data_IF_053913186440
#
_entry.id   IF_053913186440
#
_cell.length_a   1.000
_cell.length_b   1.000
_cell.length_c   1.000
_cell.angle_alpha   90.00
_cell.angle_beta   90.00
_cell.angle_gamma   90.00
#
_symmetry.space_group_name_H-M   'P 1'
#
loop_
_entity.id
_entity.type
_entity.pdbx_description
1 polymer ?
#
# COMPACT_ATOMS: atom_id res chain seq x y z
N UNK A 1 2.73 33.41 -16.59
CA UNK A 1 1.82 32.43 -17.68
C UNK A 1 0.88 32.46 -16.42
N UNK A 2 -0.40 32.47 -17.68
CA UNK A 2 -1.81 32.00 -16.83
C UNK A 2 -2.16 30.14 -16.43
N UNK A 3 -1.54 29.95 -17.56
CA UNK A 3 -1.45 28.45 -17.33
C UNK A 3 -0.48 27.77 -16.37
N UNK A 4 0.58 28.29 -15.82
CA UNK A 4 0.92 27.70 -14.47
C UNK A 4 -0.15 28.10 -13.26
N UNK A 5 -0.65 29.07 -12.98
CA UNK A 5 -1.36 28.95 -12.17
C UNK A 5 -3.42 28.33 -12.35
N UNK A 6 -3.26 28.45 -13.46
CA UNK A 6 -4.65 26.77 -13.14
C UNK A 6 -3.94 25.58 -13.49
N UNK A 7 -2.39 25.24 -14.07
CA UNK A 7 -2.39 24.05 -13.29
C UNK A 7 -1.87 23.95 -11.52
N UNK A 8 -1.76 24.83 -11.26
CA UNK A 8 -1.43 24.66 -9.62
C UNK A 8 -2.57 25.20 -8.95
N UNK A 9 -3.49 25.29 -9.19
CA UNK A 9 -5.03 25.31 -8.73
C UNK A 9 -5.39 23.95 -8.86
N UNK A 10 -5.20 23.83 -10.04
CA UNK A 10 -6.23 22.17 -10.09
C UNK A 10 -5.21 21.41 -9.15
N UNK A 11 -4.02 21.32 -9.75
CA UNK A 11 -3.37 20.46 -8.73
C UNK A 11 -3.22 20.60 -7.15
N UNK A 12 -3.63 21.67 -6.84
CA UNK A 12 -3.58 22.11 -5.36
C UNK A 12 -5.22 21.67 -4.84
N UNK A 13 -6.05 21.76 -5.56
CA UNK A 13 -7.99 21.57 -5.35
C UNK A 13 -7.47 19.39 -5.47
N UNK A 14 -6.77 18.82 -6.20
CA UNK A 14 -7.03 17.51 -6.27
C UNK A 14 -5.72 17.25 -5.32
N UNK A 15 -4.61 17.59 -4.88
CA UNK A 15 -3.81 17.21 -3.44
C UNK A 15 -4.84 17.39 -2.24
N UNK A 16 -5.53 18.36 -2.08
CA UNK A 16 -6.07 18.65 -1.29
C UNK A 16 -7.61 17.47 -0.90
N UNK A 17 -8.03 17.15 -2.05
CA UNK A 17 -9.54 15.75 -1.81
C UNK A 17 -8.83 14.60 -1.69
N UNK A 18 -7.32 14.39 -2.22
CA UNK A 18 -6.75 13.01 -1.84
C UNK A 18 -5.99 13.32 -1.00
N UNK A 19 -5.84 14.11 0.33
CA UNK A 19 -4.98 14.20 1.60
C UNK A 19 -6.75 14.06 2.43
N UNK A 20 -7.83 14.37 1.96
CA UNK A 20 -8.71 14.54 2.87
C UNK A 20 -9.32 13.21 3.27
N UNK A 21 -9.28 12.17 1.64
CA UNK A 21 -9.92 11.16 1.42
C UNK A 21 -8.58 10.32 1.87
N UNK A 22 -7.92 10.41 2.25
CA UNK A 22 -6.70 9.37 2.71
C UNK A 22 -6.82 9.51 4.29
N UNK A 23 -7.13 10.96 4.39
CA UNK A 23 -7.01 10.63 6.34
C UNK A 23 -8.22 10.08 6.35
N UNK A 24 -9.42 10.14 6.18
CA UNK A 24 -10.70 9.57 6.39
C UNK A 24 -10.41 7.38 6.08
N UNK A 25 -10.10 7.42 5.06
CA UNK A 25 -9.59 5.84 4.81
C UNK A 25 -8.79 5.51 6.26
N UNK A 26 -7.91 6.30 6.53
CA UNK A 26 -6.66 5.64 7.71
C UNK A 26 -7.06 5.65 8.90
N UNK A 27 -8.49 6.76 9.22
CA UNK A 27 -8.97 6.35 10.19
C UNK A 27 -9.84 5.63 10.60
N UNK A 28 -11.02 5.21 9.63
CA UNK A 28 -11.81 4.07 8.84
C UNK A 28 -10.95 3.27 9.29
N UNK A 29 -9.17 2.63 8.69
CA UNK A 29 -8.63 1.22 8.93
C UNK A 29 -8.30 1.57 10.02
N UNK A 30 -7.77 2.46 10.85
CA UNK A 30 -8.18 2.80 12.35
C UNK A 30 -8.47 1.43 13.46
N UNK A 31 -10.17 2.53 12.97
CA UNK A 31 -10.99 1.68 13.99
C UNK A 31 -11.84 0.66 13.05
N UNK A 32 -11.36 0.14 12.00
CA UNK A 32 -11.42 -2.01 11.19
C UNK A 32 -10.11 -2.52 12.11
N UNK A 33 -8.62 -1.82 12.01
CA UNK A 33 -7.92 -2.91 12.61
C UNK A 33 -7.92 -2.83 14.25
N UNK A 34 -8.88 -1.58 15.12
CA UNK A 34 -8.83 -1.70 16.55
C UNK A 34 -9.83 -2.74 16.58
N UNK A 35 -11.00 -2.88 15.80
CA UNK A 35 -11.93 -3.63 15.92
C UNK A 35 -11.63 -5.80 15.70
N UNK A 36 -10.70 -5.63 15.09
CA UNK A 36 -10.11 -6.77 14.46
C UNK A 36 -9.33 -7.55 15.72
N UNK A 37 -10.03 -8.10 16.58
CA UNK A 37 -9.15 -8.88 17.50
C UNK A 37 -8.41 -9.99 17.35
N UNK A 38 -7.34 -10.25 16.41
CA UNK A 38 -7.04 -11.18 16.09
C UNK A 38 -5.89 -11.31 15.03
N UNK A 39 -5.20 -12.20 14.36
CA UNK A 39 -4.69 -12.45 13.11
C UNK A 39 -5.05 -12.11 12.23
N UNK A 40 -5.41 -11.29 11.08
CA UNK A 40 -6.21 -10.82 10.11
C UNK A 40 -5.97 -12.12 8.94
N UNK A 41 -6.66 -13.06 9.02
CA UNK A 41 -6.00 -14.34 8.08
C UNK A 41 -6.58 -14.14 6.43
N UNK A 42 -5.56 -13.17 6.27
CA UNK A 42 -5.39 -12.43 4.75
C UNK A 42 -4.92 -14.24 3.68
N UNK A 43 -6.19 -14.36 2.64
CA UNK A 43 -5.45 -15.59 1.82
C UNK A 43 -4.13 -14.81 1.16
N UNK A 44 -3.43 -15.73 0.01
CA UNK A 44 -1.93 -15.46 -0.44
C UNK A 44 -2.11 -14.44 -1.39
N UNK A 45 -3.58 -14.59 -1.98
CA UNK A 45 -3.71 -13.58 -3.13
C UNK A 45 -4.55 -12.51 -2.62
N UNK A 46 -4.76 -12.07 -1.48
CA UNK A 46 -5.14 -10.82 -0.88
C UNK A 46 -3.24 -10.20 -0.52
N UNK A 47 -2.10 -10.95 0.71
CA UNK A 47 -1.10 -10.62 0.93
C UNK A 47 -0.72 -10.05 -0.66
N UNK A 48 -0.52 -11.33 -1.69
CA UNK A 48 -0.20 -10.62 -3.00
C UNK A 48 -0.47 -8.77 -3.71
N UNK A 49 -1.70 -8.97 -3.47
CA UNK A 49 -2.24 -7.36 -3.73
C UNK A 49 -1.58 -6.38 -2.76
N UNK A 50 -1.61 -6.84 -1.80
CA UNK A 50 -1.14 -5.82 -0.73
C UNK A 50 0.18 -5.19 -0.75
N UNK A 51 1.46 -6.70 -1.21
CA UNK A 51 2.70 -6.28 -1.05
C UNK A 51 2.96 -5.28 -2.45
N UNK A 52 2.49 -5.82 -3.44
CA UNK A 52 2.55 -5.18 -4.68
C UNK A 52 1.66 -3.48 -4.60
N UNK A 53 1.28 -3.22 -4.15
CA UNK A 53 0.31 -1.99 -3.80
C UNK A 53 1.46 -0.89 -2.86
N UNK A 54 1.97 -1.94 -2.08
CA UNK A 54 3.33 -1.61 -0.77
C UNK A 54 4.43 -1.17 -1.67
N UNK A 55 5.03 -2.23 -2.46
CA UNK A 55 6.03 -1.66 -3.01
C UNK A 55 5.78 -0.46 -4.30
N UNK A 56 4.87 -0.17 -4.92
CA UNK A 56 4.73 0.64 -5.57
C UNK A 56 4.43 1.85 -4.88
N UNK A 57 3.79 2.05 -3.62
CA UNK A 57 3.59 3.25 -2.68
C UNK A 57 5.08 3.87 -1.91
N UNK A 58 5.90 2.87 -1.87
CA UNK A 58 7.21 3.23 -1.14
C UNK A 58 7.27 3.39 -0.14
N UNK A 59 8.12 3.53 0.94
CA UNK A 59 8.51 3.67 2.60
C UNK A 59 7.87 4.93 2.88
N UNK A 60 7.77 5.63 2.29
CA UNK A 60 7.58 6.80 2.81
C UNK A 60 5.59 6.61 2.99
N UNK A 61 5.15 6.56 2.31
CA UNK A 61 3.54 6.70 2.04
C UNK A 61 2.81 5.58 2.89
N UNK A 62 3.80 4.45 2.99
CA UNK A 62 3.68 3.65 3.72
C UNK A 62 3.20 4.07 5.22
N UNK A 63 4.62 4.51 5.53
CA UNK A 63 4.81 5.46 6.80
C UNK A 63 4.05 6.14 7.40
N UNK A 64 3.16 6.92 6.88
CA UNK A 64 1.88 7.17 6.83
C UNK A 64 0.60 6.67 7.28
N UNK A 65 0.61 5.52 6.66
CA UNK A 65 -0.68 4.60 6.08
C UNK A 65 -0.03 3.43 7.40
N UNK A 66 0.93 3.25 8.29
CA UNK A 66 1.80 2.42 9.07
C UNK A 66 1.35 2.14 10.28
N UNK A 67 -0.18 2.73 10.35
CA UNK A 67 -1.18 2.43 11.64
C UNK A 67 -1.91 0.90 11.47
N UNK A 68 -1.87 0.42 10.52
CA UNK A 68 -2.77 -0.89 10.09
C UNK A 68 -1.79 -2.03 10.08
N UNK A 69 -0.67 -2.03 9.26
CA UNK A 69 0.11 -3.24 9.18
C UNK A 69 1.45 -2.23 8.96
N UNK A 70 2.44 -3.02 9.41
CA UNK A 70 4.39 -2.73 9.67
C UNK A 70 4.54 -2.59 8.35
N UNK A 71 5.39 -1.66 7.75
CA UNK A 71 5.90 -1.37 6.56
C UNK A 71 6.80 -2.74 6.18
N UNK A 72 7.28 -3.37 7.64
CA UNK A 72 8.31 -4.39 7.60
C UNK A 72 7.68 -5.76 6.95
N UNK A 73 6.34 -5.66 7.78
CA UNK A 73 5.17 -7.12 7.26
C UNK A 73 5.25 -7.37 5.89
N UNK A 74 4.89 -5.63 5.59
CA UNK A 74 4.23 -6.17 3.93
C UNK A 74 5.50 -6.06 2.55
N UNK A 75 6.58 -5.95 2.99
CA UNK A 75 7.76 -5.66 2.47
C UNK A 75 8.14 -7.12 2.01
N UNK A 76 8.33 -8.02 3.55
CA UNK A 76 8.43 -9.54 3.53
C UNK A 76 7.48 -10.36 2.54
N UNK A 77 6.33 -9.97 2.51
CA UNK A 77 5.68 -10.23 1.62
C UNK A 77 5.82 -10.32 0.64
N UNK A 78 6.03 -9.02 0.29
CA UNK A 78 6.20 -8.54 -1.43
C UNK A 78 8.04 -9.77 -1.77
N UNK A 79 8.55 -9.38 -0.76
CA UNK A 79 9.90 -10.89 -1.06
C UNK A 79 9.95 -11.79 -1.17
N UNK A 80 8.72 -12.36 -0.41
CA UNK A 80 7.81 -13.72 -0.88
C UNK A 80 7.49 -13.84 -1.92
N UNK A 81 6.34 -13.37 -2.53
CA UNK A 81 6.13 -13.18 -3.84
C UNK A 81 6.94 -13.30 -5.19
N UNK A 82 8.40 -12.21 -5.00
CA UNK A 82 9.42 -12.66 -5.61
C UNK A 82 10.06 -14.03 -5.65
N UNK A 83 9.95 -14.08 -4.29
CA UNK A 83 10.53 -15.73 -4.60
C UNK A 83 9.67 -16.53 -5.01
N UNK A 84 8.51 -16.70 -4.42
CA UNK A 84 7.57 -17.87 -4.77
C UNK A 84 7.17 -17.98 -6.63
N UNK A 85 7.59 -16.39 -7.32
CA UNK A 85 7.78 -15.79 -8.61
C UNK A 85 8.10 -16.74 -9.41
N UNK A 86 9.78 -17.07 -8.99
CA UNK A 86 10.88 -17.32 -9.28
C UNK A 86 11.27 -18.79 -9.15
N UNK A 87 10.79 -19.70 -8.26
CA UNK A 87 10.81 -20.89 -7.76
C UNK A 87 10.43 -22.14 -9.00
N UNK A 88 9.57 -21.33 -9.57
CA UNK A 88 8.59 -21.86 -11.01
C UNK A 88 10.02 -22.12 -11.83
N UNK A 89 10.89 -21.11 -12.10
CA UNK A 89 12.12 -21.56 -13.02
C UNK A 89 13.28 -21.99 -12.34
N UNK A 90 13.55 -22.50 -11.15
CA UNK A 90 14.34 -23.59 -10.58
C UNK A 90 14.31 -24.91 -10.95
N UNK A 91 12.91 -25.22 -11.53
CA UNK A 91 12.45 -26.79 -11.78
C UNK A 91 12.79 -26.89 -12.87
N UNK A 92 12.84 -25.78 -13.77
CA UNK A 92 13.22 -26.06 -15.22
C UNK A 92 14.54 -26.33 -15.82
N UNK A 93 15.58 -26.42 -14.91
CA UNK A 93 17.33 -26.53 -15.15
C UNK A 93 17.60 -28.08 -14.44
N UNK A 94 17.55 -28.65 -15.47
CA UNK A 94 18.31 -30.04 -15.21
C UNK A 94 19.33 -30.14 -14.81
#
# INVERSE_FOLDING_TARGET
MIWARMLAYITGTVDQELLLTNEYLAAENRILSAQIKGRLLLSDAEKATLAEIAHRLGRRALEELAAVAKPDTLLAWYRKLITNKFDGFASCIC
#
